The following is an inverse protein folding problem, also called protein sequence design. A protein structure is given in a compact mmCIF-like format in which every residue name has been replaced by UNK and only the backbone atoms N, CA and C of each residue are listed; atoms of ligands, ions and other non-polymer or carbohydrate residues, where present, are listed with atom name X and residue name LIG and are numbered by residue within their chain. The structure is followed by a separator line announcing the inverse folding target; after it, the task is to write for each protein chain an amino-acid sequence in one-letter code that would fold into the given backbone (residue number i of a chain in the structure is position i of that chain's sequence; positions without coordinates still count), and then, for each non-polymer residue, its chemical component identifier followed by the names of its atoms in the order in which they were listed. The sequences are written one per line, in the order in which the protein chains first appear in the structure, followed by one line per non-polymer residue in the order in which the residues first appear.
data_IF_005746999916
#
_entry.id   IF_005746999916
#
_cell.length_a   1.000
_cell.length_b   1.000
_cell.length_c   1.000
_cell.angle_alpha   90.00
_cell.angle_beta   90.00
_cell.angle_gamma   90.00
#
_symmetry.space_group_name_H-M   'P 1'
#
loop_
_entity.id
_entity.type
_entity.pdbx_description
1 polymer ?
#
# COMPACT_ATOMS: atom_id res chain seq x y z
N UNK A 1 12.75 9.88 -3.27
CA UNK A 1 11.47 10.00 -3.62
C UNK A 1 10.67 10.06 -4.87
N UNK A 2 11.45 11.60 -5.11
CA UNK A 2 10.14 12.11 -5.91
C UNK A 2 10.54 11.16 -7.70
N UNK A 3 11.73 10.57 -7.88
CA UNK A 3 12.20 9.47 -8.77
C UNK A 3 11.02 8.60 -8.92
N UNK A 4 10.91 7.85 -7.57
CA UNK A 4 10.26 7.01 -7.72
C UNK A 4 8.51 7.28 -8.20
N UNK A 5 7.94 8.40 -7.51
CA UNK A 5 6.76 9.01 -7.80
C UNK A 5 6.48 9.49 -9.24
N UNK A 6 7.79 9.47 -10.04
CA UNK A 6 7.23 10.16 -11.28
C UNK A 6 7.42 9.03 -12.21
N UNK A 7 7.98 7.76 -11.53
CA UNK A 7 7.74 6.17 -12.48
C UNK A 7 6.75 5.82 -12.33
N UNK A 8 6.22 5.87 -10.80
CA UNK A 8 4.62 5.47 -10.83
C UNK A 8 3.79 5.72 -11.74
N UNK A 9 3.71 7.42 -11.49
CA UNK A 9 3.08 8.28 -12.91
C UNK A 9 3.04 8.09 -14.06
N UNK A 10 4.12 7.62 -14.56
CA UNK A 10 4.45 7.45 -15.92
C UNK A 10 3.78 5.85 -15.99
N UNK A 11 3.83 4.99 -15.64
CA UNK A 11 3.60 3.55 -15.64
C UNK A 11 2.14 3.64 -15.24
N UNK A 12 1.60 4.53 -13.97
CA UNK A 12 -0.26 3.97 -13.94
C UNK A 12 -0.88 4.74 -14.91
N UNK A 13 -0.60 5.90 -15.15
CA UNK A 13 -1.49 6.74 -17.08
C UNK A 13 -1.49 5.91 -17.98
N UNK A 14 -0.20 5.01 -18.29
CA UNK A 14 -0.58 3.71 -19.39
C UNK A 14 -1.67 2.65 -18.84
N UNK A 15 -1.65 2.39 -17.87
CA UNK A 15 -3.00 1.43 -17.33
C UNK A 15 -4.24 2.25 -17.18
N UNK A 16 -4.15 3.68 -17.22
CA UNK A 16 -5.80 4.19 -16.53
C UNK A 16 -5.47 4.41 -15.45
N UNK A 17 -4.80 4.11 -14.76
CA UNK A 17 -4.63 4.41 -13.26
C UNK A 17 -4.44 5.72 -12.87
N UNK A 18 -5.19 6.16 -11.48
CA UNK A 18 -5.26 7.61 -10.70
C UNK A 18 -4.13 7.21 -9.96
N UNK A 19 -3.41 8.12 -9.30
CA UNK A 19 -2.49 7.99 -8.44
C UNK A 19 -2.58 9.10 -7.08
N UNK A 20 -2.50 9.15 -5.90
CA UNK A 20 -3.39 9.67 -4.97
C UNK A 20 -0.81 9.51 -4.32
N UNK A 21 -0.61 10.93 -4.60
CA UNK A 21 0.25 11.15 -3.27
C UNK A 21 0.12 11.51 -2.39
N UNK A 22 -0.06 10.28 -1.25
CA UNK A 22 -0.50 10.96 0.55
C UNK A 22 0.42 10.67 1.43
N UNK A 23 1.66 10.41 0.69
CA UNK A 23 2.73 10.37 1.73
C UNK A 23 3.96 11.80 1.95
N UNK A 24 5.14 11.75 2.25
CA UNK A 24 5.61 12.98 2.65
C UNK A 24 6.26 13.47 0.58
N UNK A 25 6.40 14.56 0.55
CA UNK A 25 7.11 15.25 -0.82
C UNK A 25 8.30 15.99 -0.30
N UNK A 26 8.77 16.00 0.48
CA UNK A 26 9.85 16.81 1.29
C UNK A 26 10.08 16.61 2.76
N UNK A 27 11.17 17.44 2.88
CA UNK A 27 11.35 17.61 4.07
C UNK A 27 10.74 18.00 5.24
N UNK A 28 9.64 19.55 4.77
CA UNK A 28 8.92 20.27 5.25
C UNK A 28 7.81 19.62 5.13
N UNK A 29 7.03 18.52 4.46
CA UNK A 29 5.96 18.20 4.55
C UNK A 29 5.60 17.47 5.94
N UNK A 30 4.31 16.91 6.03
CA UNK A 30 3.61 16.10 6.88
C UNK A 30 4.15 15.22 8.00
N UNK A 31 5.29 15.06 8.52
CA UNK A 31 6.12 13.85 8.78
C UNK A 31 5.78 12.60 9.09
N UNK A 32 6.07 11.58 8.38
CA UNK A 32 5.22 10.05 8.13
C UNK A 32 6.84 9.94 8.86
N UNK A 33 6.44 8.25 9.33
CA UNK A 33 7.61 7.29 9.54
C UNK A 33 7.22 6.23 8.69
N UNK A 34 7.76 5.35 8.90
CA UNK A 34 7.23 3.44 8.07
C UNK A 34 6.16 3.31 8.58
N UNK A 35 5.88 3.30 10.44
CA UNK A 35 4.63 3.16 11.21
C UNK A 35 3.23 3.73 10.60
N UNK A 36 3.24 5.09 10.65
CA UNK A 36 2.04 5.91 10.18
C UNK A 36 2.20 5.34 8.48
N UNK A 37 2.97 5.24 7.85
CA UNK A 37 2.48 4.30 6.47
C UNK A 37 1.74 3.57 6.73
N UNK A 38 1.90 2.37 7.57
CA UNK A 38 1.14 1.35 7.62
C UNK A 38 -0.24 1.19 8.24
N UNK A 39 -0.41 1.88 8.74
CA UNK A 39 -2.06 3.08 9.54
C UNK A 39 -2.44 3.79 7.79
N UNK A 40 -2.07 4.15 7.38
CA UNK A 40 -2.43 5.23 6.16
C UNK A 40 -2.65 4.33 5.33
N UNK A 41 -2.42 2.99 4.91
CA UNK A 41 -2.48 1.86 3.70
C UNK A 41 -3.68 1.30 4.41
N UNK A 42 -3.43 1.06 5.72
CA UNK A 42 -4.39 0.21 6.26
C UNK A 42 -6.12 1.06 6.11
N UNK A 43 -5.78 2.24 6.28
CA UNK A 43 -7.35 3.22 6.24
C UNK A 43 -7.60 2.97 4.65
N UNK A 44 -7.02 3.31 3.88
CA UNK A 44 -7.07 3.47 2.34
C UNK A 44 -7.60 2.20 2.21
N UNK A 45 -7.08 0.77 1.79
CA UNK A 45 -7.33 -0.21 1.29
C UNK A 45 -8.55 -0.77 2.01
N UNK A 46 -8.72 -0.69 3.66
CA UNK A 46 -9.75 -1.19 4.50
C UNK A 46 -11.10 -0.34 4.20
N UNK A 47 -11.09 0.82 3.58
CA UNK A 47 -12.05 1.92 3.43
C UNK A 47 -12.27 1.92 2.32
N UNK A 48 -11.59 1.05 0.97
CA UNK A 48 -11.70 0.95 -0.23
C UNK A 48 -12.06 2.05 -1.30
N UNK A 49 -10.90 3.42 -0.25
CA UNK A 49 -10.56 4.56 -0.85
C UNK A 49 -9.62 4.55 -2.37
N UNK A 50 -9.12 3.48 -2.18
CA UNK A 50 -7.68 2.85 -3.38
C UNK A 50 -7.90 1.29 -3.10
N UNK A 51 -7.39 1.04 -3.95
CA UNK A 51 -7.24 -0.51 -5.00
C UNK A 51 -5.94 -0.74 -4.71
N UNK A 52 -5.26 -0.25 -4.62
CA UNK A 52 -3.68 -0.58 -4.30
C UNK A 52 -2.88 0.54 -3.85
N UNK A 53 -1.77 -0.07 -3.12
CA UNK A 53 -0.55 0.87 -2.08
C UNK A 53 1.02 0.55 -2.84
N UNK A 54 1.61 1.73 -2.95
CA UNK A 54 3.16 1.92 -3.01
C UNK A 54 3.82 2.68 -2.24
N UNK A 55 4.25 1.70 -1.37
CA UNK A 55 5.01 2.80 -0.21
C UNK A 55 6.44 2.13 0.02
N UNK A 56 6.97 2.94 0.73
CA UNK A 56 8.34 2.22 1.08
C UNK A 56 9.40 3.24 2.00
N UNK A 57 10.48 2.89 2.65
CA UNK A 57 11.60 3.29 3.30
C UNK A 57 12.79 3.51 3.21
N UNK A 58 13.88 3.70 3.66
CA UNK A 58 15.09 3.87 3.62
C UNK A 58 15.62 2.57 3.43
N UNK A 59 14.77 1.38 3.27
CA UNK A 59 15.03 -0.24 3.45
C UNK A 59 14.18 -0.36 2.80
N UNK A 60 13.20 -0.25 2.90
CA UNK A 60 11.59 -1.03 2.89
C UNK A 60 11.29 -1.86 3.36
N UNK A 61 11.89 -2.27 4.10
CA UNK A 61 12.11 -3.78 5.28
C UNK A 61 10.65 -3.32 6.06
N UNK A 62 11.28 -1.62 6.95
CA UNK A 62 10.09 -1.10 8.10
C UNK A 62 8.79 -1.12 7.55
N UNK A 63 8.67 -0.10 6.30
CA UNK A 63 7.34 -0.21 5.62
C UNK A 63 6.76 -1.26 4.97
N UNK A 64 7.28 -2.82 4.98
CA UNK A 64 7.02 -3.98 4.56
C UNK A 64 6.25 -4.53 6.31
N UNK A 65 6.89 -4.30 6.97
CA UNK A 65 6.67 -5.04 8.62
C UNK A 65 5.37 -4.32 8.57
N UNK A 66 5.34 -2.99 8.86
CA UNK A 66 4.31 -2.11 8.70
C UNK A 66 2.60 -2.09 8.35
N UNK A 67 3.29 -2.40 6.90
CA UNK A 67 2.01 -2.76 6.50
C UNK A 67 1.48 -3.76 6.52
N UNK A 68 2.30 -4.70 6.47
CA UNK A 68 1.51 -6.35 7.10
C UNK A 68 1.16 -6.30 8.35
N UNK A 69 1.40 -5.42 9.11
CA UNK A 69 0.89 -5.48 10.80
C UNK A 69 -0.52 -5.57 10.45
N UNK A 70 -1.30 -4.79 9.58
CA UNK A 70 -3.11 -4.90 9.45
C UNK A 70 -3.77 -5.65 9.02
N UNK A 71 -4.76 -6.15 9.38
CA UNK A 71 -5.94 -6.79 8.51
C UNK A 71 -5.79 -6.11 7.09
N UNK A 72 -6.55 -6.84 5.88
CA UNK A 72 -6.69 -6.36 4.58
C UNK A 72 -5.66 -5.81 3.95
N UNK A 73 -4.18 -5.55 4.14
CA UNK A 73 -3.36 -5.42 3.56
C UNK A 73 -2.31 -6.43 3.83
N UNK A 74 -2.11 -6.64 1.78
CA UNK A 74 -1.31 -7.76 1.63
C UNK A 74 -0.10 -7.14 1.11
N UNK A 75 0.98 -6.90 1.50
CA UNK A 75 2.84 -6.23 0.95
C UNK A 75 3.51 -6.97 0.54
N UNK A 76 4.31 -6.92 -0.65
CA UNK A 76 4.99 -7.50 -0.65
C UNK A 76 6.73 -6.61 -0.94
N UNK A 77 7.42 -7.10 -0.55
CA UNK A 77 8.90 -6.21 -1.01
C UNK A 77 9.17 -6.15 -2.62
N UNK A 78 9.77 -5.48 -2.83
CA UNK A 78 9.86 -5.24 -4.24
C UNK A 78 11.34 -4.69 -4.82
N UNK A 79 11.68 -5.11 -5.16
CA UNK A 79 13.87 -4.37 -5.48
C UNK A 79 13.49 -4.62 -7.28
N UNK A 80 12.91 -5.70 -7.94
CA UNK A 80 13.05 -5.80 -9.25
C UNK A 80 11.51 -6.21 -9.73
N UNK A 81 11.71 -5.90 -11.43
CA UNK A 81 10.32 -6.29 -11.81
C UNK A 81 10.09 -8.07 -12.06
N UNK A 82 10.40 -8.90 -11.47
CA UNK A 82 9.89 -9.86 -11.39
C UNK A 82 9.18 -10.03 -9.93
N UNK A 83 9.15 -9.55 -9.26
CA UNK A 83 8.91 -9.69 -7.61
C UNK A 83 7.88 -8.85 -7.92
N UNK A 84 7.61 -8.29 -8.81
CA UNK A 84 6.68 -7.03 -8.70
C UNK A 84 4.83 -7.86 -9.46
N UNK A 85 5.74 -8.62 -10.67
CA UNK A 85 4.72 -9.31 -11.58
C UNK A 85 4.43 -10.25 -10.66
N UNK A 86 5.08 -11.33 -10.06
CA UNK A 86 4.80 -12.45 -9.59
C UNK A 86 4.20 -12.43 -8.19
N UNK A 87 4.52 -11.02 -7.51
CA UNK A 87 3.44 -11.01 -6.32
C UNK A 87 1.96 -10.27 -6.63
N UNK A 88 2.03 -10.12 -7.92
CA UNK A 88 0.37 -9.36 -8.39
C UNK A 88 -0.10 -10.79 -8.76
N UNK A 89 0.55 -11.87 -9.53
CA UNK A 89 -0.32 -12.72 -10.18
C UNK A 89 -0.42 -13.66 -9.21
N UNK A 90 0.61 -14.11 -8.50
CA UNK A 90 0.33 -15.48 -7.85
C UNK A 90 -0.14 -14.96 -6.22
N UNK A 91 0.42 -14.11 -5.80
CA UNK A 91 -0.39 -13.51 -4.03
C UNK A 91 -2.05 -12.44 -4.16
N UNK A 92 -1.76 -12.20 -5.41
CA UNK A 92 -3.24 -11.04 -5.56
C UNK A 92 -2.23 -10.01 -4.24
N UNK A 93 -1.60 -9.72 -4.06
CA UNK A 93 -1.20 -8.84 -3.37
C UNK A 93 -1.60 -6.91 -3.54
N UNK A 94 -2.17 -6.35 -2.51
CA UNK A 94 -2.77 -5.11 -3.05
C UNK A 94 -1.73 -4.15 -2.61
N UNK A 95 -0.69 -4.08 -1.75
CA UNK A 95 0.53 -3.57 -1.41
C UNK A 95 1.76 -3.93 -1.97
N UNK A 96 3.00 -2.86 -2.56
CA UNK A 96 4.00 -2.79 -2.81
C UNK A 96 5.08 -2.11 -1.77
N UNK A 97 6.33 -2.48 -1.10
CA UNK A 97 7.05 -2.09 -0.14
C UNK A 97 8.44 -1.93 -1.01
N UNK A 98 8.83 -0.66 -1.34
CA UNK A 98 10.31 -0.81 -1.73
C UNK A 98 11.07 0.31 -1.00
N UNK A 99 12.92 0.02 -1.36
CA UNK A 99 13.82 0.59 -0.48
C UNK A 99 13.65 1.95 -1.35
N UNK A 100 13.87 2.94 -0.70
CA UNK A 100 13.89 4.16 -1.03
C UNK A 100 15.64 5.02 -0.98
N UNK A 101 16.65 4.54 -0.40
CA UNK A 101 17.57 4.85 0.29
C UNK A 101 18.91 3.72 -0.27
N UNK A 102 18.30 2.81 -1.17
CA UNK A 102 19.57 1.42 -1.78
C UNK A 102 18.56 1.17 -2.93
N UNK A 103 19.34 0.22 -3.84
CA UNK A 103 19.39 -0.03 -5.16
C UNK A 103 18.82 1.32 -6.17
N UNK A 104 19.58 2.50 -5.74
CA UNK A 104 19.81 3.58 -6.70
C UNK A 104 20.97 3.60 -7.19
N UNK A 105 20.95 3.58 -8.61
CA UNK A 105 22.49 4.10 -9.21
C UNK A 105 22.10 4.28 -11.15
N UNK A 106 22.93 4.09 -11.58
CA UNK A 106 22.85 4.74 -13.22
C UNK A 106 21.56 3.29 -13.36
N UNK A 107 20.64 3.54 -14.20
CA UNK A 107 19.33 3.32 -14.57
C UNK A 107 18.33 2.76 -13.98
N UNK A 108 18.58 3.01 -12.43
CA UNK A 108 17.39 2.94 -11.46
C UNK A 108 16.13 3.32 -11.78
N UNK A 109 16.10 4.07 -12.32
CA UNK A 109 14.84 4.73 -13.26
C UNK A 109 13.52 4.07 -14.27
N UNK A 110 15.10 3.16 -14.91
CA UNK A 110 14.59 1.89 -15.69
C UNK A 110 13.87 0.61 -14.91
N UNK A 111 14.83 0.67 -14.13
CA UNK A 111 14.22 -0.86 -13.05
C UNK A 111 12.69 -0.06 -12.28
N UNK A 112 12.79 1.01 -12.00
CA UNK A 112 11.43 1.44 -11.16
C UNK A 112 10.28 1.69 -12.17
N UNK A 113 10.43 2.30 -13.14
CA UNK A 113 9.66 2.16 -14.17
C UNK A 113 9.09 0.29 -14.52
N UNK A 114 10.02 -0.25 -14.61
CA UNK A 114 9.63 -1.46 -14.95
C UNK A 114 8.91 -2.52 -14.01
N UNK A 115 9.24 -2.37 -12.21
CA UNK A 115 8.58 -2.89 -11.46
C UNK A 115 7.16 -2.76 -11.62
N UNK A 116 6.59 -1.02 -11.96
CA UNK A 116 5.53 -0.90 -12.04
C UNK A 116 4.99 -1.42 -13.12
N UNK A 117 5.51 -1.02 -14.09
CA UNK A 117 4.60 -1.93 -15.03
C UNK A 117 4.38 -3.15 -15.45
N UNK A 118 5.15 -3.72 -14.37
CA UNK A 118 4.92 -5.42 -14.22
C UNK A 118 4.11 -5.54 -12.74
N UNK A 119 4.23 -4.72 -11.87
CA UNK A 119 2.54 -4.68 -10.90
C UNK A 119 1.43 -4.36 -11.42
N UNK A 120 1.03 -3.30 -12.56
CA UNK A 120 -0.22 -3.31 -13.23
C UNK A 120 -0.10 -4.19 -14.89
N UNK A 121 0.83 -4.86 -14.94
CA UNK A 121 0.04 -5.46 -15.97
C UNK A 121 -1.12 -6.50 -16.32
N UNK A 122 -2.23 -5.67 -16.03
CA UNK A 122 -3.54 -6.57 -16.01
C UNK A 122 -3.55 -6.85 -14.77
N UNK A 123 -5.05 -7.32 -14.62
CA UNK A 123 -5.08 -8.02 -13.54
C UNK A 123 -4.73 -8.78 -12.11
N UNK A 124 -4.99 -8.71 -11.21
CA UNK A 124 -4.15 -9.60 -10.13
C UNK A 124 -4.78 -10.53 -10.37
N UNK A 125 -4.17 -11.47 -9.70
CA UNK A 125 -4.33 -13.04 -9.61
C UNK A 125 -4.94 -13.62 -10.50
N UNK A 126 -4.20 -13.52 -11.93
CA UNK A 126 -4.36 -14.75 -12.94
C UNK A 126 -3.85 -16.13 -13.00
N UNK A 127 -2.53 -15.71 -11.94
CA UNK A 127 -1.84 -17.15 -11.67
C UNK A 127 -0.34 -16.86 -12.82
N UNK A 128 0.72 -17.83 -12.19
CA UNK A 128 2.07 -17.50 -13.25
C UNK A 128 2.33 -19.45 -12.34
N UNK A 129 2.54 -20.59 -13.40
CA UNK A 129 1.64 -20.05 -14.70
C UNK A 129 0.20 -20.30 -14.80
N UNK A 130 -0.21 -19.85 -15.68
CA UNK A 130 -2.02 -19.61 -15.81
C UNK A 130 -2.43 -20.54 -15.15
N UNK A 131 -1.89 -21.88 -15.72
CA UNK A 131 -2.82 -22.96 -15.10
C UNK A 131 -2.65 -23.47 -13.69
N UNK A 132 -2.13 -22.62 -12.99
CA UNK A 132 -2.00 -22.80 -11.35
C UNK A 132 -2.68 -21.69 -10.90
N UNK A 133 -3.34 -20.73 -11.56
CA UNK A 133 -4.25 -19.35 -10.74
C UNK A 133 -5.22 -20.31 -9.57
N UNK A 134 -5.83 -21.41 -9.90
CA UNK A 134 -7.13 -21.53 -9.33
C UNK A 134 -6.33 -21.90 -7.53
N UNK A 135 -5.43 -22.67 -7.71
CA UNK A 135 -4.78 -23.07 -6.33
C UNK A 135 -4.19 -21.43 -5.49
N UNK A 136 -3.43 -21.02 -6.42
CA UNK A 136 -2.70 -20.24 -5.68
C UNK A 136 -4.16 -18.80 -5.57
N UNK A 137 -4.77 -18.89 -6.13
CA UNK A 137 -5.70 -18.33 -5.58
C UNK A 137 -6.91 -18.68 -4.24
N UNK A 138 -6.62 -20.01 -3.94
CA UNK A 138 -7.59 -20.21 -3.20
C UNK A 138 -6.54 -20.39 -1.94
N UNK A 139 -5.19 -20.18 -2.55
CA UNK A 139 -4.33 -20.28 -0.81
C UNK A 139 -4.01 -18.77 -0.19
N UNK A 140 -4.14 -17.55 -1.45
CA UNK A 140 -4.35 -16.19 -1.32
C UNK A 140 -5.88 -15.86 -0.16
N UNK A 141 -6.80 -16.84 -0.78
CA UNK A 141 -7.84 -16.79 0.29
C UNK A 141 -7.57 -17.43 1.66
N UNK A 142 -7.02 -18.75 1.58
CA UNK A 142 -6.82 -19.13 2.84
C UNK A 142 -6.07 -18.43 4.29
N UNK A 143 -4.99 -17.57 2.91
CA UNK A 143 -4.26 -16.91 4.38
C UNK A 143 -4.65 -15.56 4.26
N UNK A 144 -5.61 -15.12 3.60
CA UNK A 144 -6.61 -14.03 4.21
C UNK A 144 -7.78 -14.21 5.08
N UNK A 145 -8.24 -15.81 5.57
CA UNK A 145 -8.95 -16.14 6.56
C UNK A 145 -8.20 -16.14 7.97
N UNK A 146 -6.70 -16.55 7.53
CA UNK A 146 -5.36 -16.68 8.64
C UNK A 146 -5.27 -14.98 9.50
N UNK A 147 -5.25 -14.62 8.38
CA UNK A 147 -4.50 -13.07 8.70
C UNK A 147 -5.86 -12.52 9.79
N UNK A 148 -7.09 -12.87 9.12
CA UNK A 148 -8.40 -12.22 9.78
C UNK A 148 -8.51 -12.68 10.82
N UNK A 149 -8.48 -13.79 11.39
CA UNK A 149 -8.27 -14.68 12.77
C UNK A 149 -7.54 -14.79 13.37
N UNK A 150 -5.92 -14.28 13.04
CA UNK A 150 -4.85 -13.83 13.65
C UNK A 150 -4.77 -12.00 14.52
N UNK A 151 -5.69 -11.51 13.91
CA UNK A 151 -6.20 -9.79 14.07
C UNK A 151 -7.29 -9.89 14.35
N UNK A 152 -7.21 -8.67 15.47
CA UNK A 152 -8.27 -8.27 16.03
C UNK A 152 -8.92 -7.45 14.46
N UNK A 153 -9.78 -7.51 15.15
CA UNK A 153 -11.27 -6.42 14.33
C UNK A 153 -10.38 -5.05 13.87
N UNK A 154 -10.42 -4.61 12.97
CA UNK A 154 -9.90 -3.38 12.07
C UNK A 154 -10.00 -2.51 12.97
N UNK A 155 -11.52 -2.39 12.90
CA UNK A 155 -11.25 -0.51 14.02
C UNK A 155 -11.30 -0.87 15.69
N UNK A 156 -11.15 -2.33 16.27
CA UNK A 156 -10.64 -2.46 17.42
C UNK A 156 -9.02 -2.34 17.49
N UNK A 157 -8.29 -2.66 16.25
CA UNK A 157 -7.25 -2.70 16.70
C UNK A 157 -6.86 -1.07 16.23
N UNK A 158 -6.96 -0.31 15.57
CA UNK A 158 -7.03 1.17 15.50
C UNK A 158 -7.56 2.03 17.43
N UNK A 159 -8.26 1.55 17.44
CA UNK A 159 -8.53 1.77 19.16
C UNK A 159 -7.67 1.31 20.13
N UNK A 160 -7.05 0.47 19.78
CA UNK A 160 -6.11 -0.01 20.91
C UNK A 160 -4.67 0.47 20.47
N UNK A 161 -4.04 1.08 19.80
CA UNK A 161 -2.65 1.67 19.77
C UNK A 161 -3.21 2.82 19.92
N UNK A 162 -1.76 3.33 20.56
CA UNK A 162 -1.58 5.14 20.73
C UNK A 162 -2.41 5.73 19.63
N UNK A 163 -3.52 6.98 20.10
CA UNK A 163 -4.21 7.43 19.32
C UNK A 163 -3.28 8.61 18.99
N UNK A 164 -2.41 8.96 19.42
CA UNK A 164 -1.36 10.23 18.65
C UNK A 164 -0.70 9.46 17.79
N UNK A 165 -0.44 8.16 17.29
CA UNK A 165 -0.39 7.66 15.66
C UNK A 165 -1.00 7.85 14.74
N UNK A 166 -2.86 7.49 15.38
CA UNK A 166 -3.18 7.41 14.21
C UNK A 166 -3.81 8.86 13.93
N UNK A 167 -3.43 10.09 14.70
CA UNK A 167 -4.30 11.66 14.22
C UNK A 167 -2.34 11.81 13.78
N UNK A 168 -1.11 11.43 13.75
CA UNK A 168 -0.62 11.97 13.22
C UNK A 168 -0.61 11.56 11.62
N UNK A 169 -0.50 10.04 11.64
CA UNK A 169 -1.22 8.93 10.18
C UNK A 169 -2.37 9.90 9.42
N UNK A 170 -3.25 10.35 9.55
CA UNK A 170 -4.20 10.91 9.32
C UNK A 170 -4.28 12.07 9.05
N UNK A 171 -3.37 12.77 9.59
CA UNK A 171 -3.26 14.22 10.09
C UNK A 171 -3.02 14.81 8.70
N UNK A 172 -2.25 14.78 7.42
CA UNK A 172 -2.10 15.29 6.38
C UNK A 172 -2.90 15.48 5.27
N UNK A 173 -3.04 16.95 5.09
CA UNK A 173 -4.27 16.91 3.85
C UNK A 173 -4.01 16.30 2.61
N UNK A 174 -3.24 15.69 2.24
CA UNK A 174 -3.04 15.08 0.68
C UNK A 174 -3.88 13.70 1.05
N UNK A 175 -3.89 12.95 2.64
CA UNK A 175 -4.39 11.95 2.83
C UNK A 175 -5.51 12.47 3.36
N UNK A 176 -6.08 13.50 3.76
CA UNK A 176 -7.58 13.21 4.05
C UNK A 176 -8.18 13.80 2.54
N UNK A 177 -7.54 14.48 1.71
CA UNK A 177 -8.49 14.80 0.72
C UNK A 177 -8.67 13.09 0.12
N UNK A 178 -7.29 12.40 -0.64
CA UNK A 178 -7.84 11.48 -0.81
C UNK A 178 -8.85 10.07 0.10
N UNK A 179 -8.41 10.01 1.01
CA UNK A 179 -9.78 9.11 1.81
C UNK A 179 -11.11 9.81 1.56
N UNK A 180 -11.25 10.99 2.05
CA UNK A 180 -13.07 11.63 2.15
C UNK A 180 -13.43 11.20 0.93
N UNK A 181 -12.85 11.49 -0.08
CA UNK A 181 -13.12 11.89 -1.66
C UNK A 181 -13.93 9.98 -2.39
N UNK A 182 -12.87 9.34 -1.47
CA UNK A 182 -12.92 8.02 -2.52
C UNK A 182 -13.15 6.70 -1.11
N UNK A 183 -13.24 6.82 0.24
CA UNK A 183 -13.58 6.20 1.02
C UNK A 183 -15.25 5.31 1.31
N UNK A 184 -15.33 4.41 0.86
CA UNK A 184 -16.30 3.25 1.17
C UNK A 184 -17.25 3.35 2.15
N UNK A 185 -16.65 2.86 2.93
CA UNK A 185 -16.39 2.30 4.49
C UNK A 185 -17.02 3.47 5.40
N UNK A 186 -18.29 3.97 5.67
CA UNK A 186 -19.05 4.67 6.42
C UNK A 186 -18.28 4.57 7.90
N UNK A 187 -17.84 3.01 8.54
CA UNK A 187 -17.76 3.25 9.96
C UNK A 187 -16.46 3.77 10.25
N UNK A 188 -15.38 3.36 8.95
CA UNK A 188 -13.87 3.67 8.97
C UNK A 188 -13.89 5.29 8.77
N UNK A 189 -14.59 5.81 8.05
CA UNK A 189 -14.73 6.92 7.69
C UNK A 189 -15.24 7.86 9.05
N UNK A 190 -16.26 7.25 9.85
CA UNK A 190 -16.56 8.23 11.12
C UNK A 190 -15.85 7.83 11.99
N UNK A 191 -14.74 6.99 12.13
CA UNK A 191 -13.81 6.56 12.72
C UNK A 191 -12.51 7.80 12.49
N UNK A 192 -12.64 7.59 11.67
CA UNK A 192 -10.99 9.04 10.92
C UNK A 192 -11.89 10.55 11.39
N UNK A 193 -13.06 10.97 10.94
CA UNK A 193 -13.42 11.95 11.41
C UNK A 193 -13.27 12.26 12.59
N UNK A 194 -14.02 11.36 13.58
CA UNK A 194 -13.68 11.28 15.41
C UNK A 194 -12.04 11.61 15.79
N UNK A 195 -11.25 10.91 15.01
CA UNK A 195 -9.74 11.06 15.08
C UNK A 195 -9.17 12.50 15.27
N UNK A 196 -9.76 12.96 14.07
CA UNK A 196 -9.50 14.51 13.62
C UNK A 196 -10.14 15.60 14.55
N UNK A 197 -11.50 15.17 14.99
CA UNK A 197 -12.44 16.06 15.94
C UNK A 197 -13.40 16.91 15.04
N UNK A 198 -13.70 16.34 13.91
CA UNK A 198 -14.84 16.60 13.04
C UNK A 198 -16.11 15.80 13.25
#
# INVERSE_FOLDING_TARGET
MALTLEQLNTAAAVQGHEVFNVGMDGDNDHRLTYIHLGICAALLLNARAVDFVVAGCGTGQGALMSLNAWPGVYCGYCIEPTDAFLFAQVNNGNALSLPFAKGYGWGAEINIRYIFEKAFAGERGQGYPAERRESQMTNAGILAQVKQGASKDFIAGLKSIDPALVKQAVGGARFQQAFFDNAQDAEIVAYVKGVLGQ
#
